data_IF_481627917067
#
_entry.id   IF_481627917067
#
_cell.length_a   1.000
_cell.length_b   1.000
_cell.length_c   1.000
_cell.angle_alpha   90.00
_cell.angle_beta   90.00
_cell.angle_gamma   90.00
#
_symmetry.space_group_name_H-M   'P 1'
#
loop_
_entity.id
_entity.type
_entity.pdbx_description
1 polymer ?
#
# COMPACT_ATOMS: atom_id res chain seq x y z
N UNK A 1 19.94 39.14 -12.00
CA UNK A 1 19.44 38.06 -12.38
C UNK A 1 20.02 37.37 -10.92
N UNK A 2 18.93 37.10 -10.10
CA UNK A 2 19.36 36.22 -8.76
C UNK A 2 19.69 35.14 -9.04
N UNK A 3 21.10 34.27 -8.97
CA UNK A 3 20.79 33.09 -9.33
C UNK A 3 20.98 32.33 -7.88
N UNK A 4 19.56 31.64 -7.97
CA UNK A 4 19.12 30.88 -6.21
C UNK A 4 19.92 29.57 -6.63
N UNK A 5 20.17 29.01 -5.72
CA UNK A 5 20.87 28.00 -5.25
C UNK A 5 20.38 26.88 -5.90
N UNK A 6 21.10 25.63 -6.14
CA UNK A 6 20.25 24.50 -6.56
C UNK A 6 19.43 23.76 -4.97
N UNK A 7 17.87 23.22 -5.33
CA UNK A 7 17.54 22.88 -4.47
C UNK A 7 18.07 21.68 -4.04
N UNK A 8 18.42 21.36 -2.42
CA UNK A 8 18.90 20.33 -1.99
C UNK A 8 17.89 19.77 -1.27
N UNK A 9 17.85 18.15 -0.98
CA UNK A 9 17.22 17.62 -0.22
C UNK A 9 17.63 16.71 1.11
N UNK A 10 17.35 17.02 2.41
CA UNK A 10 17.43 17.02 3.58
C UNK A 10 16.41 15.76 4.09
N UNK A 11 17.03 14.54 4.58
CA UNK A 11 16.86 13.98 5.45
C UNK A 11 16.54 14.32 6.98
N UNK A 12 15.26 15.01 7.55
CA UNK A 12 15.23 15.40 8.96
C UNK A 12 14.49 14.71 9.73
N UNK A 13 13.74 13.64 9.41
CA UNK A 13 13.27 12.36 9.92
C UNK A 13 13.01 11.13 9.29
N UNK A 14 13.82 9.52 9.10
CA UNK A 14 13.26 8.73 8.76
C UNK A 14 13.20 7.89 10.00
N UNK A 15 12.17 6.90 10.43
CA UNK A 15 11.79 5.81 11.37
C UNK A 15 12.88 4.47 10.79
N UNK A 16 13.29 3.62 11.92
CA UNK A 16 14.42 2.82 11.71
C UNK A 16 13.43 1.50 10.97
N UNK A 17 11.81 1.76 10.79
CA UNK A 17 11.29 0.69 10.31
C UNK A 17 10.62 1.17 8.73
N UNK A 18 11.25 2.18 8.29
CA UNK A 18 11.14 2.77 7.58
C UNK A 18 9.46 3.29 6.61
N UNK A 19 8.72 3.46 7.55
CA UNK A 19 7.40 3.50 7.24
C UNK A 19 6.86 4.78 7.52
N UNK A 20 8.25 6.00 8.22
CA UNK A 20 7.44 7.03 8.11
C UNK A 20 9.16 8.03 8.00
N UNK A 21 9.02 8.71 7.01
CA UNK A 21 9.82 10.00 6.89
C UNK A 21 9.52 11.51 6.70
N UNK A 22 10.16 12.46 6.56
CA UNK A 22 10.22 13.63 6.88
C UNK A 22 11.32 14.39 5.72
N UNK A 23 10.95 14.91 4.82
CA UNK A 23 11.88 15.59 3.83
C UNK A 23 11.74 17.07 4.06
N UNK A 24 12.47 17.60 3.76
CA UNK A 24 13.27 19.20 3.67
C UNK A 24 13.67 19.24 1.89
N UNK A 25 12.93 20.49 1.45
CA UNK A 25 13.68 20.90 -0.23
C UNK A 25 13.96 22.26 0.02
N UNK A 26 14.99 22.50 0.28
CA UNK A 26 15.31 24.15 0.05
C UNK A 26 16.99 24.48 -0.43
N UNK A 27 16.68 25.64 -0.78
CA UNK A 27 15.87 26.53 -1.37
C UNK A 27 15.09 26.52 -2.44
N UNK A 28 14.08 27.05 -2.20
CA UNK A 28 12.88 27.36 -3.52
C UNK A 28 12.61 28.43 -3.82
N UNK A 29 12.45 28.70 -5.23
CA UNK A 29 11.81 29.91 -5.61
C UNK A 29 10.28 30.02 -5.02
N UNK A 30 10.48 31.44 -5.06
CA UNK A 30 8.64 31.91 -4.39
C UNK A 30 7.54 31.00 -5.88
N UNK A 31 6.72 30.51 -4.58
CA UNK A 31 5.52 30.01 -5.64
C UNK A 31 5.90 28.46 -5.93
N UNK A 32 7.04 28.09 -6.16
CA UNK A 32 6.92 26.72 -6.42
C UNK A 32 7.34 25.61 -5.43
N UNK A 33 7.10 25.85 -4.00
CA UNK A 33 6.97 24.86 -2.69
C UNK A 33 5.68 23.94 -2.96
N UNK A 34 4.73 24.93 -3.29
CA UNK A 34 2.70 24.31 -3.37
C UNK A 34 3.17 23.47 -4.77
N UNK A 35 3.83 24.13 -5.40
CA UNK A 35 3.53 23.11 -6.72
C UNK A 35 4.73 22.11 -6.81
N UNK A 36 5.70 22.25 -6.03
CA UNK A 36 6.16 20.95 -6.15
C UNK A 36 5.58 20.14 -4.90
N UNK A 37 5.16 20.17 -3.71
CA UNK A 37 4.41 19.92 -2.51
C UNK A 37 2.97 18.98 -3.12
N UNK A 38 2.34 19.73 -4.10
CA UNK A 38 1.31 19.12 -4.87
C UNK A 38 1.39 17.55 -5.71
N UNK A 39 2.38 17.90 -6.48
CA UNK A 39 3.07 17.19 -7.38
C UNK A 39 3.66 15.98 -6.92
N UNK A 40 4.30 15.97 -5.95
CA UNK A 40 5.04 15.27 -4.98
C UNK A 40 3.90 14.12 -4.46
N UNK A 41 2.96 15.02 -3.79
CA UNK A 41 1.62 14.86 -3.03
C UNK A 41 0.96 13.32 -3.95
N UNK A 42 0.43 13.87 -5.23
CA UNK A 42 -0.45 12.93 -6.19
C UNK A 42 0.50 11.80 -6.70
N UNK A 43 1.82 12.15 -7.11
CA UNK A 43 2.41 10.82 -7.26
C UNK A 43 2.83 9.93 -6.74
N UNK A 44 3.23 10.61 -5.76
CA UNK A 44 3.24 9.30 -3.86
C UNK A 44 2.38 8.62 -3.73
N UNK A 45 0.88 8.98 -4.34
CA UNK A 45 -0.40 8.59 -3.76
C UNK A 45 -0.99 7.53 -4.96
N UNK A 46 -0.57 7.97 -6.18
CA UNK A 46 -0.91 7.39 -7.62
C UNK A 46 -0.44 6.40 -7.90
N UNK A 47 1.04 6.95 -8.09
CA UNK A 47 2.19 6.46 -9.17
C UNK A 47 2.83 5.45 -9.55
N UNK A 48 2.80 4.67 -7.55
CA UNK A 48 4.13 4.37 -7.43
C UNK A 48 3.66 2.41 -7.55
N UNK A 49 4.33 2.13 -7.98
CA UNK A 49 3.90 0.21 -8.26
C UNK A 49 3.61 -0.30 -6.50
N UNK A 50 3.04 -1.03 -6.73
CA UNK A 50 2.86 -1.97 -5.26
C UNK A 50 1.95 -3.52 -5.96
N UNK A 51 1.94 -4.13 -4.79
CA UNK A 51 1.18 -5.46 -5.06
C UNK A 51 -0.36 -5.71 -4.16
N UNK A 52 -1.15 -6.24 -4.35
CA UNK A 52 -2.76 -6.47 -3.64
C UNK A 52 -3.31 -7.24 -4.06
N UNK A 53 -3.91 -7.86 -3.36
CA UNK A 53 -4.62 -9.37 -3.80
C UNK A 53 -6.20 -8.45 -4.10
N UNK A 54 -6.38 -9.37 -6.00
CA UNK A 54 -7.22 -9.15 -6.73
C UNK A 54 -8.43 -9.79 -6.64
N UNK A 55 -8.29 -11.21 -5.72
CA UNK A 55 -9.62 -12.03 -5.76
C UNK A 55 -9.53 -12.89 -4.79
N UNK A 56 -10.35 -13.69 -4.04
CA UNK A 56 -9.84 -14.86 -3.43
C UNK A 56 -10.88 -15.44 -3.87
N UNK A 57 -10.83 -16.95 -3.62
CA UNK A 57 -11.64 -18.14 -3.60
C UNK A 57 -11.59 -19.13 -2.59
N UNK A 58 -12.96 -19.19 -2.01
CA UNK A 58 -12.87 -19.81 -0.89
C UNK A 58 -14.08 -21.37 -1.07
N UNK A 59 -13.27 -22.70 -0.28
CA UNK A 59 -13.82 -23.43 -0.90
C UNK A 59 -15.16 -23.71 -0.15
N UNK A 60 -16.61 -23.88 -0.66
CA UNK A 60 -17.78 -23.70 0.12
C UNK A 60 -18.68 -22.39 0.13
N UNK A 61 -17.80 -21.29 -0.56
CA UNK A 61 -18.11 -20.32 -0.82
C UNK A 61 -18.48 -19.76 -1.98
N UNK A 62 -19.63 -19.23 -2.35
CA UNK A 62 -20.65 -18.66 -4.04
C UNK A 62 -20.62 -16.93 -3.61
N UNK A 63 -20.88 -16.34 -2.54
CA UNK A 63 -20.78 -14.92 -2.58
C UNK A 63 -20.52 -14.10 -1.00
N UNK A 64 -19.93 -13.06 -1.51
CA UNK A 64 -19.65 -12.48 -0.19
C UNK A 64 -20.23 -12.45 1.08
N UNK A 65 -21.21 -12.86 0.83
CA UNK A 65 -22.47 -12.57 2.44
C UNK A 65 -22.83 -13.82 2.98
N UNK A 66 -21.56 -14.81 2.54
CA UNK A 66 -21.87 -16.33 3.17
C UNK A 66 -21.09 -16.31 4.64
N UNK A 67 -21.71 -17.30 5.35
CA UNK A 67 -20.79 -17.80 6.18
C UNK A 67 -19.99 -18.92 5.93
N UNK A 68 -18.76 -19.07 6.99
CA UNK A 68 -18.13 -20.81 6.91
C UNK A 68 -18.41 -21.47 7.77
N UNK A 69 -19.21 -22.47 7.66
CA UNK A 69 -19.07 -23.43 9.21
C UNK A 69 -18.22 -23.38 9.89
N UNK A 70 -18.00 -23.13 11.13
CA UNK A 70 -16.78 -23.16 12.26
C UNK A 70 -15.77 -22.02 12.29
N UNK A 71 -16.12 -21.24 11.35
CA UNK A 71 -15.27 -20.09 10.95
C UNK A 71 -15.84 -19.16 11.92
N UNK A 72 -14.80 -18.31 12.97
CA UNK A 72 -15.54 -16.96 13.60
C UNK A 72 -16.37 -16.05 13.07
N UNK A 73 -15.51 -15.45 11.39
CA UNK A 73 -15.37 -14.27 10.87
C UNK A 73 -16.40 -14.80 9.81
N UNK A 74 -17.11 -13.53 9.27
CA UNK A 74 -18.14 -14.15 8.16
C UNK A 74 -17.13 -13.57 7.21
N UNK A 75 -17.59 -14.02 5.72
CA UNK A 75 -16.90 -13.92 4.75
C UNK A 75 -16.29 -12.98 4.42
N UNK A 76 -16.89 -11.51 4.34
CA UNK A 76 -16.93 -10.11 4.37
C UNK A 76 -15.87 -9.46 5.34
N UNK A 77 -15.84 -10.00 6.52
CA UNK A 77 -14.62 -9.40 7.90
C UNK A 77 -12.95 -10.10 6.55
N UNK A 78 -12.84 -11.37 6.30
CA UNK A 78 -12.44 -12.00 5.89
C UNK A 78 -11.85 -11.59 4.65
N UNK A 79 -12.77 -10.93 3.62
CA UNK A 79 -11.89 -9.84 2.52
C UNK A 79 -11.54 -8.62 2.95
N UNK A 80 -11.93 -7.83 3.97
CA UNK A 80 -11.80 -6.50 4.36
C UNK A 80 -10.23 -7.22 5.11
N UNK A 81 -9.92 -8.11 6.16
CA UNK A 81 -8.96 -8.46 6.77
C UNK A 81 -7.63 -8.88 5.70
N UNK A 82 -8.23 -9.57 4.21
CA UNK A 82 -7.62 -9.53 3.28
C UNK A 82 -7.00 -8.50 2.44
N UNK A 83 -7.82 -7.24 2.19
CA UNK A 83 -7.15 -5.79 1.50
C UNK A 83 -5.75 -5.10 2.38
N UNK A 84 -5.74 -5.81 3.57
CA UNK A 84 -4.60 -5.27 4.67
C UNK A 84 -3.59 -5.96 5.05
N UNK A 85 -3.42 -7.61 4.03
CA UNK A 85 -2.14 -8.15 3.60
C UNK A 85 -1.51 -7.55 2.88
N UNK A 86 -0.43 -7.35 3.02
CA UNK A 86 0.85 -6.41 2.16
C UNK A 86 1.81 -7.34 1.73
N UNK A 87 2.23 -7.44 0.39
CA UNK A 87 2.43 -8.54 -0.09
C UNK A 87 3.49 -7.83 -1.47
N UNK A 88 4.47 -8.40 -1.65
CA UNK A 88 6.31 -8.30 -2.57
C UNK A 88 5.77 -9.22 -3.48
N UNK A 89 5.84 -8.86 -5.26
CA UNK A 89 5.87 -9.81 -5.87
C UNK A 89 6.86 -9.37 -6.90
N UNK A 90 7.78 -10.35 -6.83
CA UNK A 90 9.44 -10.82 -7.82
C UNK A 90 9.46 -10.79 -9.04
N UNK A 91 8.04 -10.92 -9.60
CA UNK A 91 7.34 -10.97 -11.13
C UNK A 91 6.25 -10.47 -11.46
N UNK A 92 6.45 -9.46 -12.67
CA UNK A 92 5.24 -8.97 -13.15
C UNK A 92 3.70 -10.29 -13.45
N UNK A 93 3.62 -10.81 -13.22
CA UNK A 93 2.45 -11.80 -13.93
C UNK A 93 1.73 -12.10 -12.67
N UNK A 94 0.42 -12.14 -12.51
CA UNK A 94 -0.57 -12.48 -11.44
C UNK A 94 0.27 -13.75 -10.72
N UNK A 95 -0.11 -13.87 -9.21
CA UNK A 95 0.48 -15.39 -8.81
C UNK A 95 -0.58 -15.75 -8.10
N UNK A 96 -1.04 -16.89 -8.01
CA UNK A 96 -1.85 -17.76 -7.16
C UNK A 96 -1.49 -18.47 -5.90
N UNK A 97 -1.78 -18.31 -4.60
CA UNK A 97 -1.09 -18.48 -3.40
C UNK A 97 -2.23 -19.38 -2.49
N UNK A 98 -2.16 -20.22 -1.71
CA UNK A 98 -2.78 -20.59 -1.38
C UNK A 98 -2.34 -20.82 0.41
N UNK A 99 -4.26 -20.59 1.03
CA UNK A 99 -4.14 -21.47 2.24
C UNK A 99 -4.99 -22.56 2.62
N UNK A 100 -4.19 -23.19 3.48
CA UNK A 100 -5.43 -24.22 4.01
C UNK A 100 -4.99 -24.28 5.13
N UNK A 101 -5.70 -24.58 6.31
CA UNK A 101 -5.72 -24.18 7.44
C UNK A 101 -6.80 -25.25 7.82
N UNK A 102 -6.67 -25.93 9.13
CA UNK A 102 -7.38 -26.68 9.74
C UNK A 102 -7.65 -26.77 11.20
N UNK A 103 -8.68 -26.76 12.04
CA UNK A 103 -8.96 -26.92 13.37
C UNK A 103 -9.34 -26.01 14.22
N UNK A 104 -8.94 -26.35 15.96
CA UNK A 104 -8.85 -24.38 16.28
C UNK A 104 -7.54 -23.55 16.71
N UNK A 105 -7.60 -22.88 15.49
CA UNK A 105 -6.28 -21.77 15.17
C UNK A 105 -6.47 -20.77 14.85
N UNK A 106 -5.87 -19.68 14.99
CA UNK A 106 -5.68 -18.05 14.31
C UNK A 106 -5.28 -18.62 12.96
N UNK A 107 -6.11 -18.12 11.84
CA UNK A 107 -5.32 -17.77 10.78
C UNK A 107 -5.02 -16.55 10.15
N UNK A 108 -3.11 -16.39 9.99
CA UNK A 108 -2.85 -15.43 9.67
C UNK A 108 -1.91 -15.41 8.40
N UNK A 109 -1.34 -14.05 7.71
CA UNK A 109 -1.01 -13.88 6.55
C UNK A 109 0.69 -14.54 6.37
N UNK A 110 0.92 -15.54 7.61
CA UNK A 110 1.88 -15.42 7.29
C UNK A 110 1.94 -17.37 7.14
N UNK A 111 0.26 -17.99 7.06
CA UNK A 111 0.11 -19.05 6.88
C UNK A 111 -0.29 -19.75 5.20
N UNK A 112 -0.14 -18.05 4.65
CA UNK A 112 -0.19 -18.50 2.97
C UNK A 112 1.03 -18.83 3.12
N UNK A 113 0.69 -19.98 1.92
CA UNK A 113 2.05 -20.87 1.24
C UNK A 113 2.24 -20.18 -0.15
N UNK A 114 3.47 -19.28 0.04
CA UNK A 114 3.96 -18.56 -1.10
C UNK A 114 5.16 -19.46 -1.59
N UNK A 115 5.20 -19.43 -2.56
CA UNK A 115 6.26 -19.62 -3.86
C UNK A 115 7.56 -18.59 -3.21
N UNK A 116 8.80 -18.84 -3.92
CA UNK A 116 10.02 -17.52 -3.67
C UNK A 116 9.84 -16.99 -4.84
N UNK A 117 8.48 -16.31 -5.18
CA UNK A 117 8.44 -14.90 -6.31
C UNK A 117 7.62 -14.15 -5.34
N UNK A 118 6.80 -14.80 -4.34
CA UNK A 118 5.99 -14.43 -3.18
C UNK A 118 6.24 -13.72 -1.94
N UNK A 119 6.44 -12.71 -1.19
CA UNK A 119 6.81 -12.47 -0.22
C UNK A 119 5.88 -11.35 0.78
N UNK A 120 5.11 -12.22 1.64
CA UNK A 120 4.24 -11.34 2.77
C UNK A 120 5.03 -10.74 3.46
N UNK A 121 4.94 -9.37 3.67
CA UNK A 121 5.70 -8.56 4.66
C UNK A 121 5.39 -8.10 5.88
N UNK A 122 3.91 -8.61 6.03
CA UNK A 122 2.82 -8.76 7.57
C UNK A 122 2.30 -9.49 7.66
N UNK A 123 3.43 -10.91 7.84
CA UNK A 123 2.58 -12.01 8.56
C UNK A 123 2.24 -12.27 9.67
N UNK A 124 1.99 -11.32 10.25
CA UNK A 124 0.87 -11.17 11.32
C UNK A 124 -0.56 -10.53 11.52
N UNK A 125 -0.81 -10.00 10.19
CA UNK A 125 -1.88 -10.20 9.92
C UNK A 125 -3.06 -10.64 10.16
N UNK A 126 -3.94 -10.63 10.82
CA UNK A 126 -5.08 -11.67 11.53
C UNK A 126 -6.17 -11.71 10.18
N UNK A 127 -6.63 -13.13 9.65
CA UNK A 127 -7.32 -13.42 8.04
C UNK A 127 -8.66 -13.82 9.06
N UNK A 128 -8.38 -15.00 9.77
CA UNK A 128 -9.65 -15.79 10.33
C UNK A 128 -9.45 -16.71 11.66
N UNK A 129 -10.44 -17.01 12.04
CA UNK A 129 -9.95 -17.70 13.26
C UNK A 129 -10.84 -19.03 13.19
N UNK A 130 -10.70 -20.28 13.09
CA UNK A 130 -10.65 -21.42 13.50
C UNK A 130 -11.40 -22.32 14.24
N UNK A 131 -13.20 -22.39 14.50
CA UNK A 131 -13.32 -23.40 15.74
C UNK A 131 -12.66 -24.94 15.46
N UNK A 132 -13.12 -25.70 16.75
CA UNK A 132 -12.79 -27.33 16.06
C UNK A 132 -12.75 -28.22 15.04
N UNK A 133 -13.85 -28.20 14.54
CA UNK A 133 -13.92 -28.60 13.48
C UNK A 133 -14.16 -27.95 12.03
N UNK A 134 -13.61 -26.71 12.06
CA UNK A 134 -13.64 -25.70 10.92
C UNK A 134 -12.18 -26.19 10.08
N UNK A 135 -12.69 -25.84 8.56
CA UNK A 135 -11.61 -26.01 7.51
C UNK A 135 -11.68 -25.01 6.89
N UNK A 136 -10.92 -24.22 6.55
CA UNK A 136 -10.44 -22.81 5.41
C UNK A 136 -9.39 -23.40 4.84
N UNK A 137 -9.95 -23.26 3.52
CA UNK A 137 -8.91 -23.67 2.03
C UNK A 137 -9.57 -22.35 1.41
N UNK A 138 -8.59 -21.27 0.91
CA UNK A 138 -8.69 -20.54 0.41
C UNK A 138 -7.35 -19.96 -1.30
N UNK A 139 -7.43 -20.12 -1.88
CA UNK A 139 -7.16 -19.58 -3.05
C UNK A 139 -7.15 -18.07 -3.20
N UNK A 140 -5.48 -17.05 -3.48
CA UNK A 140 -5.75 -15.97 -3.14
C UNK A 140 -4.91 -15.46 -4.73
N UNK A 141 -5.40 -14.74 -5.25
CA UNK A 141 -4.85 -14.11 -6.75
C UNK A 141 -4.22 -13.05 -6.11
N UNK A 142 -3.18 -12.93 -5.68
CA UNK A 142 -2.08 -11.55 -5.88
C UNK A 142 -1.11 -11.04 -7.16
N UNK A 143 -1.40 -9.09 -7.72
CA UNK A 143 -1.15 -8.91 -8.94
C UNK A 143 -0.93 -7.54 -8.23
N UNK A 144 0.39 -7.49 -9.71
CA UNK A 144 1.15 -6.15 -9.60
C UNK A 144 0.47 -4.75 -10.40
N UNK A 145 0.33 -3.39 -9.48
CA UNK A 145 -0.40 -2.46 -10.57
C UNK A 145 -0.30 -1.05 -9.40
N UNK A 146 -0.85 0.01 -10.01
CA UNK A 146 -0.92 1.05 -9.73
C UNK A 146 -2.01 2.00 -8.75
N UNK A 147 -1.86 2.79 -8.03
CA UNK A 147 -3.05 3.26 -7.10
C UNK A 147 -4.35 1.96 -6.52
N UNK A 148 -5.66 2.28 -6.68
CA UNK A 148 -6.75 2.22 -6.54
C UNK A 148 -7.66 1.34 -7.88
N UNK A 149 -7.96 0.19 -7.55
CA UNK A 149 -8.71 -0.75 -8.80
C UNK A 149 -9.51 -0.77 -8.06
N UNK A 150 -11.25 -0.85 -8.13
CA UNK A 150 -12.40 -1.89 -7.23
C UNK A 150 -12.70 -2.78 -7.92
N UNK A 151 -13.22 -3.42 -7.05
CA UNK A 151 -13.69 -5.19 -7.17
C UNK A 151 -14.34 -5.33 -8.40
N UNK A 152 -15.00 -4.23 -9.01
CA UNK A 152 -15.81 -4.60 -10.49
C UNK A 152 -14.72 -4.35 -11.55
N UNK A 153 -13.83 -3.90 -11.53
CA UNK A 153 -13.14 -4.10 -12.56
C UNK A 153 -11.52 -4.45 -12.96
N UNK A 154 -11.57 -5.57 -11.19
CA UNK A 154 -10.98 -6.38 -11.08
C UNK A 154 -11.49 -7.49 -11.99
N UNK A 155 -12.84 -7.93 -12.02
CA UNK A 155 -13.50 -8.91 -12.34
C UNK A 155 -13.79 -9.28 -13.51
N UNK A 156 -13.90 -7.56 -14.37
CA UNK A 156 -13.71 -7.45 -15.63
C UNK A 156 -11.76 -7.95 -16.33
N UNK A 157 -10.82 -7.86 -15.45
CA UNK A 157 -9.68 -7.91 -16.29
C UNK A 157 -9.55 -9.52 -15.94
N UNK A 158 -9.94 -9.58 -15.18
CA UNK A 158 -9.73 -11.18 -14.53
C UNK A 158 -10.57 -12.26 -15.90
N UNK A 159 -11.04 -11.86 -16.24
CA UNK A 159 -11.91 -12.12 -17.78
C UNK A 159 -12.62 -13.36 -16.80
N UNK A 160 -12.67 -13.71 -15.97
CA UNK A 160 -13.47 -14.69 -15.23
C UNK A 160 -14.71 -14.72 -14.58
N UNK A 161 -15.59 -14.68 -15.21
CA UNK A 161 -16.67 -15.31 -14.35
C UNK A 161 -17.33 -16.42 -14.03
N UNK A 162 -15.76 -16.98 -13.19
CA UNK A 162 -16.01 -18.18 -12.37
C UNK A 162 -16.69 -17.79 -11.20
N UNK A 163 -17.91 -18.72 -10.88
CA UNK A 163 -19.11 -19.28 -9.98
C UNK A 163 -17.30 -19.34 -8.51
N UNK A 164 -17.57 -18.31 -7.60
CA UNK A 164 -16.67 -18.72 -6.05
C UNK A 164 -15.86 -18.02 -6.23
N UNK A 165 -15.33 -17.10 -7.36
CA UNK A 165 -14.41 -16.07 -6.82
C UNK A 165 -14.89 -15.48 -6.49
N UNK A 166 -14.81 -14.53 -5.76
CA UNK A 166 -14.68 -13.12 -4.86
C UNK A 166 -14.16 -12.27 -5.05
N UNK A 167 -14.05 -11.37 -6.12
CA UNK A 167 -13.26 -10.00 -6.61
C UNK A 167 -13.06 -9.14 -5.05
N UNK A 168 -11.96 -8.21 -5.34
CA UNK A 168 -11.26 -7.85 -4.14
C UNK A 168 -11.06 -6.20 -4.57
N UNK A 169 -11.21 -5.04 -3.84
CA UNK A 169 -10.91 -3.44 -4.01
C UNK A 169 -9.40 -4.11 -3.87
N UNK A 170 -8.45 -3.51 -4.82
CA UNK A 170 -7.03 -3.70 -4.79
C UNK A 170 -6.25 -2.24 -4.37
N UNK A 171 -5.82 -2.09 -3.14
CA UNK A 171 -4.78 -0.66 -3.02
C UNK A 171 -3.42 -1.21 -3.24
N UNK A 172 -2.93 -1.08 -4.79
CA UNK A 172 -1.73 -1.04 -5.00
C UNK A 172 -0.81 -0.18 -3.97
N UNK A 173 -1.37 1.17 -3.99
CA UNK A 173 -0.33 2.36 -2.63
C UNK A 173 0.57 2.00 -2.31
N UNK A 174 1.64 1.72 -1.82
CA UNK A 174 2.66 1.81 -1.13
C UNK A 174 2.58 2.90 0.12
N UNK A 175 1.81 3.90 -0.25
CA UNK A 175 1.85 4.78 0.61
C UNK A 175 0.97 5.32 1.23
N UNK A 176 0.33 5.30 2.20
CA UNK A 176 -0.69 5.98 3.23
C UNK A 176 -1.03 6.99 3.15
N UNK A 177 -0.35 7.54 3.17
CA UNK A 177 -0.51 9.39 3.72
C UNK A 177 0.70 10.47 3.46
N UNK A 178 0.34 11.34 2.46
CA UNK A 178 1.07 12.15 2.52
C UNK A 178 0.87 13.70 3.08
N UNK A 179 1.63 14.34 3.89
CA UNK A 179 1.61 15.61 3.83
C UNK A 179 2.79 16.63 3.31
N UNK A 180 2.56 18.10 3.26
CA UNK A 180 3.59 18.59 2.70
C UNK A 180 2.71 20.21 3.52
N UNK A 181 3.92 21.02 4.06
CA UNK A 181 4.25 22.74 4.62
C UNK A 181 5.06 23.30 3.45
N UNK A 182 4.82 24.73 3.79
CA UNK A 182 5.19 25.20 2.63
C UNK A 182 6.15 26.46 4.11
N UNK A 183 6.91 26.51 4.28
CA UNK A 183 7.57 27.37 5.14
C UNK A 183 8.47 28.55 4.10
N UNK A 184 8.60 30.05 4.62
CA UNK A 184 10.03 30.85 4.52
C UNK A 184 10.77 30.79 4.60
N UNK A 185 11.92 30.48 4.12
CA UNK A 185 13.23 30.36 4.05
C UNK A 185 13.56 31.69 3.84
N UNK A 186 14.93 32.43 4.58
CA UNK A 186 15.94 33.05 4.35
C UNK A 186 17.32 33.00 3.70
N UNK A 187 17.51 33.30 2.33
CA UNK A 187 17.86 33.36 1.62
C UNK A 187 19.58 34.50 2.22
N UNK A 188 20.64 34.32 2.69
CA UNK A 188 21.24 34.54 3.57
C UNK A 188 22.27 35.97 2.61
N UNK A 189 21.92 35.61 1.18
CA UNK A 189 22.78 36.32 0.26
C UNK A 189 22.46 37.99 -0.14
N UNK A 190 20.87 38.26 1.00
CA UNK A 190 20.87 39.73 0.53
C UNK A 190 21.48 40.65 2.08
N UNK A 191 21.88 40.11 2.88
CA UNK A 191 22.39 40.71 4.39
C UNK A 191 23.55 41.34 4.17
N UNK A 192 24.61 40.79 3.25
CA UNK A 192 26.11 41.67 3.22
C UNK A 192 25.96 42.77 2.36
N UNK A 193 25.45 43.03 1.69
CA UNK A 193 25.28 44.49 0.55
C UNK A 193 24.92 45.69 1.37
N UNK A 194 24.94 45.66 2.45
CA UNK A 194 24.43 46.82 2.56
C UNK A 194 24.84 47.38 3.78
N UNK A 195 26.06 47.47 4.03
CA UNK A 195 27.09 47.97 5.04
C UNK A 195 27.73 49.13 4.67
N UNK A 196 26.75 50.13 4.63
CA UNK A 196 27.29 51.46 3.61
C UNK A 196 28.54 51.83 4.75
N UNK A 197 29.85 51.87 3.94
CA UNK A 197 31.24 52.68 4.56
C UNK A 197 30.69 53.85 4.80
N UNK A 198 30.53 54.45 6.16
CA UNK A 198 31.17 55.29 6.53
C UNK A 198 31.83 55.90 6.78
N UNK A 199 32.52 56.63 5.86
CA UNK A 199 34.02 57.22 6.00
C UNK A 199 33.62 58.89 7.41
#
# INVERSE_FOLDING_TARGET
MIEIEKPRIETEELTEDGKHGRFVVEPLERGFGNTLGNSLRRVLLSSLEGCAVTSIKIDGVLHEFSTIPGVKEDVTEIVLNMKSVVAKLYETSPKVVEISAQGPCVVTAGDIKCDSEVEILNPEQHIATLGEDAKLNMEITIDKGRGYIPAERNKLISGNNVIGVLPIDSIYTPVLKVNYTVDNTRVLSLIHISEPTRR
#
